data_IF_442976114670
#
_entry.id   IF_442976114670
#
_cell.length_a   1.000
_cell.length_b   1.000
_cell.length_c   1.000
_cell.angle_alpha   90.00
_cell.angle_beta   90.00
_cell.angle_gamma   90.00
#
_symmetry.space_group_name_H-M   'P 1'
#
loop_
_entity.id
_entity.type
_entity.pdbx_description
1 polymer ?
#
# COMPACT_ATOMS: atom_id res chain seq x y z
N UNK A 1 -66.42 -31.07 16.41
CA UNK A 1 -64.54 -30.96 16.54
C UNK A 1 -64.48 -30.67 14.72
N UNK A 2 -65.14 -29.21 14.49
CA UNK A 2 -64.69 -28.05 15.10
C UNK A 2 -62.93 -28.30 14.61
N UNK A 3 -62.49 -27.19 14.36
CA UNK A 3 -61.24 -26.50 13.59
C UNK A 3 -60.34 -27.11 12.85
N UNK A 4 -59.59 -26.74 11.52
CA UNK A 4 -59.05 -25.46 11.99
C UNK A 4 -58.59 -24.92 10.55
N UNK A 5 -59.54 -24.20 9.65
CA UNK A 5 -58.99 -23.58 8.44
C UNK A 5 -58.79 -22.35 9.41
N UNK A 6 -57.13 -22.36 9.17
CA UNK A 6 -56.48 -21.06 9.77
C UNK A 6 -55.22 -20.55 8.56
N UNK A 7 -54.56 -19.93 7.95
CA UNK A 7 -53.71 -19.00 7.55
C UNK A 7 -52.42 -19.47 8.35
N UNK A 8 -51.27 -19.87 6.96
CA UNK A 8 -51.00 -18.37 6.59
C UNK A 8 -50.34 -18.40 5.12
N UNK A 9 -50.94 -17.43 4.33
CA UNK A 9 -49.87 -16.96 2.78
C UNK A 9 -48.84 -16.38 3.72
N UNK A 10 -47.67 -16.97 3.60
CA UNK A 10 -46.43 -16.30 3.54
C UNK A 10 -45.68 -16.28 2.08
N UNK A 11 -46.21 -14.71 2.02
CA UNK A 11 -45.53 -14.24 0.63
C UNK A 11 -44.06 -13.33 1.59
N UNK A 12 -43.09 -14.32 1.84
CA UNK A 12 -42.16 -13.74 2.30
C UNK A 12 -41.29 -13.06 1.14
N UNK A 13 -41.27 -11.60 0.58
CA UNK A 13 -39.97 -11.07 0.15
C UNK A 13 -38.64 -11.80 0.31
N UNK A 14 -38.37 -12.21 -0.34
CA UNK A 14 -36.80 -13.05 -0.45
C UNK A 14 -35.75 -11.87 -0.66
N UNK A 15 -35.53 -11.30 1.05
CA UNK A 15 -34.60 -10.41 0.45
C UNK A 15 -33.70 -10.87 -0.01
N UNK A 16 -33.64 -9.85 -1.33
CA UNK A 16 -32.78 -9.79 -2.11
C UNK A 16 -31.35 -9.52 -2.09
N UNK A 17 -30.33 -10.60 -1.63
CA UNK A 17 -29.12 -10.46 -0.63
C UNK A 17 -28.43 -9.21 -1.46
N UNK A 18 -28.07 -8.68 -0.48
CA UNK A 18 -27.33 -7.20 -0.92
C UNK A 18 -25.92 -7.58 -2.06
N UNK A 19 -26.19 -7.24 -2.85
CA UNK A 19 -25.27 -7.30 -3.73
C UNK A 19 -23.94 -7.40 -3.26
N UNK A 20 -23.33 -8.86 -3.08
CA UNK A 20 -22.39 -8.67 -2.56
C UNK A 20 -21.40 -7.73 -3.54
N UNK A 21 -20.68 -6.63 -2.62
CA UNK A 21 -20.32 -5.26 -3.16
C UNK A 21 -19.15 -5.31 -3.95
N UNK A 22 -19.82 -5.32 -5.38
CA UNK A 22 -18.89 -5.18 -6.64
C UNK A 22 -17.89 -4.20 -6.22
N UNK A 23 -16.40 -5.13 -5.89
CA UNK A 23 -15.92 -3.51 -5.14
C UNK A 23 -15.73 -2.63 -6.14
N UNK A 24 -16.28 -1.24 -6.09
CA UNK A 24 -16.21 -0.35 -6.97
C UNK A 24 -15.52 0.29 -8.10
N UNK A 25 -15.26 0.12 -9.12
CA UNK A 25 -14.07 0.52 -9.98
C UNK A 25 -13.16 1.53 -9.92
N UNK A 26 -13.51 2.29 -9.09
CA UNK A 26 -12.70 3.69 -8.48
C UNK A 26 -11.62 2.84 -7.28
N UNK A 27 -12.35 2.25 -6.43
CA UNK A 27 -11.54 1.27 -5.51
C UNK A 27 -10.37 0.21 -6.20
N UNK A 28 -10.70 -0.22 -7.11
CA UNK A 28 -9.73 -0.96 -8.33
C UNK A 28 -8.87 -0.51 -8.72
N UNK A 29 -9.72 1.27 -9.28
CA UNK A 29 -8.41 2.30 -10.09
C UNK A 29 -7.47 2.63 -8.36
N UNK A 30 -7.93 2.94 -7.50
CA UNK A 30 -6.92 3.18 -6.04
C UNK A 30 -5.30 2.21 -6.08
N UNK A 31 -6.41 0.71 -5.79
CA UNK A 31 -5.48 -0.56 -5.65
C UNK A 31 -4.41 -0.33 -6.47
N UNK A 32 -5.10 -0.60 -7.93
CA UNK A 32 -3.82 -0.21 -9.30
C UNK A 32 -2.73 0.81 -8.79
N UNK A 33 -3.43 1.83 -8.99
CA UNK A 33 -2.12 3.09 -8.45
C UNK A 33 -1.31 3.03 -7.44
N UNK A 34 -1.49 1.72 -6.25
CA UNK A 34 -1.20 1.73 -5.26
C UNK A 34 -0.18 0.60 -5.52
N UNK A 35 -0.58 -0.32 -6.38
CA UNK A 35 0.63 -1.20 -6.45
C UNK A 35 1.70 -0.56 -7.87
N UNK A 36 1.34 0.07 -8.63
CA UNK A 36 2.31 0.88 -9.10
C UNK A 36 3.20 1.68 -8.32
N UNK A 37 2.64 2.38 -7.05
CA UNK A 37 3.66 2.97 -6.72
C UNK A 37 4.72 2.56 -5.37
N UNK A 38 4.10 0.97 -5.10
CA UNK A 38 4.99 -0.21 -4.78
C UNK A 38 5.66 -0.83 -5.75
N UNK A 39 6.03 -0.72 -7.09
CA UNK A 39 6.85 -1.44 -7.93
C UNK A 39 7.82 -0.06 -8.17
N UNK A 40 7.45 1.07 -8.42
CA UNK A 40 8.43 2.01 -8.20
C UNK A 40 9.61 2.18 -6.92
N UNK A 41 8.85 2.04 -5.78
CA UNK A 41 9.54 1.87 -4.14
C UNK A 41 10.51 0.44 -4.35
N UNK A 42 9.69 -0.80 -4.63
CA UNK A 42 10.95 -1.65 -4.79
C UNK A 42 12.06 -1.63 -5.87
N UNK A 43 11.82 -1.09 -6.97
CA UNK A 43 13.04 -0.83 -7.59
C UNK A 43 13.94 0.25 -7.16
N UNK A 44 13.33 1.38 -6.52
CA UNK A 44 14.15 2.40 -5.61
C UNK A 44 14.75 1.70 -4.51
N UNK A 45 14.80 0.54 -4.47
CA UNK A 45 15.32 -0.01 -3.27
C UNK A 45 16.39 -1.04 -3.63
N UNK A 46 15.96 -2.06 -5.36
CA UNK A 46 16.62 -2.45 -5.75
C UNK A 46 18.40 -1.39 -6.64
N UNK A 47 18.19 -0.14 -6.61
CA UNK A 47 19.02 0.80 -7.38
C UNK A 47 19.54 1.28 -6.18
N UNK A 48 19.51 1.64 -4.88
CA UNK A 48 19.90 1.97 -3.73
C UNK A 48 21.22 0.66 -3.36
N UNK A 49 20.58 -0.29 -3.37
CA UNK A 49 21.24 -1.76 -3.25
C UNK A 49 22.19 -2.10 -4.14
N UNK A 50 22.16 -1.34 -5.67
CA UNK A 50 23.41 -1.71 -6.83
C UNK A 50 24.02 -0.20 -6.21
N UNK A 51 23.50 0.83 -6.27
CA UNK A 51 24.89 1.71 -6.19
C UNK A 51 25.68 1.62 -4.91
N UNK A 52 25.33 0.65 -3.86
CA UNK A 52 25.99 0.62 -2.83
C UNK A 52 27.15 -0.46 -3.10
N UNK A 53 26.64 -1.28 -3.61
CA UNK A 53 27.60 -2.27 -4.06
C UNK A 53 28.64 -1.58 -5.11
N UNK A 54 28.32 -0.68 -6.10
CA UNK A 54 29.37 -0.10 -6.89
C UNK A 54 30.18 0.91 -6.33
N UNK A 55 29.40 1.45 -5.10
CA UNK A 55 30.50 2.68 -4.68
C UNK A 55 31.52 1.69 -3.40
N UNK A 56 31.51 0.73 -2.79
CA UNK A 56 31.86 -0.37 -2.12
C UNK A 56 32.79 -0.90 -3.09
N UNK A 57 32.79 -0.97 -4.02
CA UNK A 57 34.15 -1.52 -5.22
C UNK A 57 34.91 -0.16 -5.76
N UNK A 58 34.29 0.63 -6.22
CA UNK A 58 34.88 2.23 -6.79
C UNK A 58 35.59 2.85 -5.71
N UNK A 59 35.24 2.70 -4.38
CA UNK A 59 35.15 4.21 -3.09
C UNK A 59 34.71 5.63 -4.19
N UNK A 60 33.67 5.36 -4.95
CA UNK A 60 33.02 6.74 -5.56
C UNK A 60 32.06 7.22 -4.48
N UNK A 61 32.53 8.46 -3.94
CA UNK A 61 31.21 8.91 -2.64
C UNK A 61 30.44 9.98 -3.68
N UNK A 62 31.11 10.67 -4.28
CA UNK A 62 30.37 11.76 -5.33
C UNK A 62 28.75 11.02 -5.82
N UNK A 63 29.03 10.26 -6.70
CA UNK A 63 28.02 9.09 -7.73
C UNK A 63 27.34 9.01 -6.51
N UNK A 64 27.56 7.97 -5.41
CA UNK A 64 26.97 7.18 -4.84
C UNK A 64 25.78 8.76 -3.69
N UNK A 65 26.54 9.49 -3.01
CA UNK A 65 25.98 10.54 -2.58
C UNK A 65 24.36 10.99 -3.67
N UNK A 66 24.74 11.13 -5.27
CA UNK A 66 23.75 11.84 -5.86
C UNK A 66 22.72 11.12 -6.19
N UNK A 67 22.74 9.34 -6.04
CA UNK A 67 22.22 8.30 -6.28
C UNK A 67 21.49 8.30 -4.71
N UNK A 68 21.93 8.48 -3.62
CA UNK A 68 21.03 8.70 -2.18
C UNK A 68 20.37 9.58 -2.69
N UNK A 69 20.70 11.30 -2.71
CA UNK A 69 19.65 12.26 -3.08
C UNK A 69 17.97 11.96 -3.99
N UNK A 70 18.48 10.81 -4.91
CA UNK A 70 17.56 10.88 -6.06
C UNK A 70 16.43 10.27 -5.30
N UNK A 71 17.11 8.76 -4.66
CA UNK A 71 16.72 7.69 -3.97
C UNK A 71 15.39 8.10 -3.15
N UNK A 72 15.78 9.50 -2.34
CA UNK A 72 15.17 9.78 -1.01
C UNK A 72 14.27 10.55 -1.41
N UNK A 73 14.16 11.30 -3.02
CA UNK A 73 13.23 11.51 -3.41
C UNK A 73 11.92 11.09 -3.96
N UNK A 74 12.69 9.94 -4.55
CA UNK A 74 11.36 9.14 -4.87
C UNK A 74 10.61 7.98 -3.62
N UNK A 75 11.03 8.22 -2.63
CA UNK A 75 11.01 7.64 -1.75
C UNK A 75 10.10 8.56 -1.00
N UNK A 76 10.31 9.79 -0.79
CA UNK A 76 9.39 10.76 -0.76
C UNK A 76 7.92 11.23 -1.51
N UNK A 77 8.00 11.03 -2.26
CA UNK A 77 7.32 11.14 -3.69
C UNK A 77 6.29 9.87 -3.47
N UNK A 78 6.50 8.82 -3.46
CA UNK A 78 6.10 7.36 -3.19
C UNK A 78 5.07 7.29 -2.43
N UNK A 79 5.89 8.16 -0.88
CA UNK A 79 4.94 8.17 0.41
C UNK A 79 3.57 8.94 0.74
N UNK A 80 4.06 10.21 -0.03
CA UNK A 80 3.00 11.21 -0.61
C UNK A 80 1.75 10.56 -0.95
N UNK A 81 1.80 10.15 -2.50
CA UNK A 81 1.03 9.51 -3.01
C UNK A 81 -0.09 8.20 -2.39
N UNK A 82 0.81 7.47 -1.26
CA UNK A 82 -0.03 6.55 -0.65
C UNK A 82 -0.73 7.29 0.76
N UNK A 83 -0.04 8.36 1.00
CA UNK A 83 -1.25 9.12 2.38
C UNK A 83 -1.49 10.09 1.19
N UNK A 84 -2.06 10.21 0.21
CA UNK A 84 -3.26 10.66 -0.76
C UNK A 84 -3.79 9.27 -0.82
N UNK A 85 -3.41 8.15 -1.23
CA UNK A 85 -4.48 6.94 -1.51
C UNK A 85 -5.31 6.78 -0.03
N UNK A 86 -4.33 6.91 1.04
CA UNK A 86 -4.81 6.80 2.39
C UNK A 86 -6.03 7.75 2.43
N UNK A 87 -5.85 8.64 2.45
CA UNK A 87 -7.16 9.92 2.34
C UNK A 87 -8.00 9.61 1.49
N UNK A 88 -7.91 9.43 1.08
CA UNK A 88 -9.26 8.98 -0.48
C UNK A 88 -9.92 8.01 0.16
N UNK A 89 -9.81 6.96 0.62
CA UNK A 89 -9.83 5.59 1.24
C UNK A 89 -10.77 5.89 2.35
N UNK A 90 -10.39 6.91 3.11
CA UNK A 90 -11.29 7.73 4.38
C UNK A 90 -12.24 8.43 3.74
N UNK A 91 -12.31 8.95 2.89
CA UNK A 91 -13.08 9.97 1.93
C UNK A 91 -14.89 9.18 1.97
N UNK A 92 -15.67 10.10 2.38
CA UNK A 92 -17.43 9.27 1.75
C UNK A 92 -17.23 8.56 0.67
N UNK A 93 -16.89 8.93 -0.33
CA UNK A 93 -16.78 8.47 -1.95
C UNK A 93 -16.25 6.89 -1.85
N UNK A 94 -15.10 6.82 -1.02
CA UNK A 94 -14.86 5.63 -0.68
C UNK A 94 -15.15 4.56 0.17
N UNK A 95 -15.40 5.08 1.75
CA UNK A 95 -15.68 5.02 2.74
C UNK A 95 -14.58 3.35 3.14
N UNK A 96 -13.48 3.45 2.33
CA UNK A 96 -13.07 1.80 2.68
C UNK A 96 -11.85 2.06 4.71
N UNK A 97 -12.17 2.32 5.27
CA UNK A 97 -11.44 2.17 6.54
C UNK A 97 -10.47 1.34 6.53
N UNK A 98 -10.94 -0.27 6.21
CA UNK A 98 -10.06 -1.19 5.94
C UNK A 98 -8.87 -1.06 5.17
N UNK A 99 -9.26 -0.24 3.69
CA UNK A 99 -8.11 -0.33 2.88
C UNK A 99 -7.26 1.03 3.48
N UNK A 100 -7.53 1.92 3.79
CA UNK A 100 -7.08 2.97 4.65
C UNK A 100 -5.80 2.50 5.50
N UNK A 101 -6.28 1.72 6.65
CA UNK A 101 -5.67 1.06 7.75
C UNK A 101 -4.54 0.11 7.17
N UNK A 102 -4.73 -0.91 6.31
CA UNK A 102 -4.07 -1.17 5.41
C UNK A 102 -2.51 -0.63 4.65
N UNK A 103 -3.19 0.32 4.32
CA UNK A 103 -2.06 1.31 3.72
C UNK A 103 -1.27 1.98 4.70
N UNK A 104 -1.91 2.57 5.79
CA UNK A 104 -0.90 3.17 6.89
C UNK A 104 -0.17 2.12 7.57
N UNK A 105 -0.45 0.74 7.85
CA UNK A 105 0.58 -0.60 8.10
C UNK A 105 1.62 -0.53 7.04
N UNK A 106 1.22 -0.57 6.13
CA UNK A 106 2.62 -0.71 4.32
C UNK A 106 2.93 0.38 4.88
N UNK A 107 2.82 1.69 5.17
CA UNK A 107 3.27 2.80 4.83
C UNK A 107 4.53 2.92 6.73
N UNK A 108 4.03 1.90 7.56
CA UNK A 108 5.01 1.95 8.94
C UNK A 108 5.71 0.50 8.63
N UNK A 109 5.99 -0.22 7.90
CA UNK A 109 6.54 -1.38 7.40
C UNK A 109 7.67 -0.77 6.50
N UNK A 110 7.31 0.34 5.82
CA UNK A 110 8.01 0.44 4.82
C UNK A 110 9.40 1.50 5.42
N UNK A 111 8.86 2.50 6.81
CA UNK A 111 9.56 3.04 7.17
C UNK A 111 10.91 2.71 7.78
N UNK A 112 10.11 1.10 8.44
CA UNK A 112 11.06 -0.09 9.19
C UNK A 112 12.12 -0.30 8.43
N UNK A 113 11.85 -0.80 6.73
CA UNK A 113 12.53 -1.29 6.52
C UNK A 113 13.11 -0.51 5.55
N UNK A 114 13.23 0.72 5.22
CA UNK A 114 14.10 1.48 5.24
C UNK A 114 15.43 2.03 6.09
N UNK A 115 14.90 2.19 7.73
CA UNK A 115 15.50 2.14 8.56
C UNK A 115 16.94 1.05 8.95
N UNK A 116 16.05 -0.38 8.31
CA UNK A 116 17.15 -1.65 8.73
C UNK A 116 17.91 -1.81 7.78
N UNK A 117 17.58 -1.29 6.20
CA UNK A 117 18.75 -1.18 5.05
C UNK A 117 19.38 -0.36 5.23
N UNK A 118 19.57 0.94 5.90
CA UNK A 118 20.29 1.83 5.82
C UNK A 118 21.39 1.45 7.26
N UNK A 119 20.70 1.19 8.00
CA UNK A 119 21.56 0.24 9.23
C UNK A 119 22.29 -1.03 9.11
N UNK A 120 22.05 -1.61 8.16
CA UNK A 120 22.93 -2.61 7.12
C UNK A 120 23.94 -2.61 6.63
N UNK A 121 23.70 -1.21 5.72
CA UNK A 121 24.51 -0.79 4.81
C UNK A 121 25.87 0.10 5.64
N UNK A 122 25.60 0.82 6.59
CA UNK A 122 26.44 1.36 7.60
C UNK A 122 27.24 0.22 8.25
N UNK A 123 26.49 -0.51 8.72
CA UNK A 123 27.59 -1.66 9.82
C UNK A 123 27.75 -3.24 8.95
N UNK A 124 28.24 -2.92 7.34
CA UNK A 124 28.85 -3.21 6.42
C UNK A 124 29.89 -2.24 5.90
N UNK A 125 30.23 -1.43 6.34
CA UNK A 125 31.20 -0.45 5.98
C UNK A 125 32.32 -0.38 7.07
N UNK A 126 31.92 -1.07 7.99
CA UNK A 126 32.94 -1.13 8.94
C UNK A 126 34.00 -2.13 9.32
N UNK A 127 33.73 -3.21 8.28
CA UNK A 127 34.30 -4.18 8.48
C UNK A 127 35.65 -4.85 7.39
#
# INVERSE_FOLDING_TARGET
>A
MEDFDKKVSIKEPMETEEPVAADSPKVVDLLRRFLAVQQRRAEAYAKLKSGFGEYMVSGGELPYQQLCSEITVEFNDCSKQVLEMESLFLSPDYSRVDLAQLLRAVQAQEKQKLHLTLTKMVVGSSA
#
